data_IF_076732723908
#
_entry.id   IF_076732723908
#
_cell.length_a   1.000
_cell.length_b   1.000
_cell.length_c   1.000
_cell.angle_alpha   90.00
_cell.angle_beta   90.00
_cell.angle_gamma   90.00
#
_symmetry.space_group_name_H-M   'P 1'
#
loop_
_entity.id
_entity.type
_entity.pdbx_description
1 polymer ?
#
# COMPACT_ATOMS: atom_id res chain seq x y z
N UNK A 1 18.97 13.71 -16.24
CA UNK A 1 17.67 12.56 -16.51
C UNK A 1 16.69 12.13 -15.71
N UNK A 2 16.17 12.73 -14.84
CA UNK A 2 15.15 12.06 -13.30
C UNK A 2 13.91 10.95 -14.14
N UNK A 3 14.06 9.79 -14.23
CA UNK A 3 13.32 9.36 -15.08
C UNK A 3 11.99 8.83 -14.56
N UNK A 4 10.53 9.40 -14.95
CA UNK A 4 9.40 9.17 -14.31
C UNK A 4 9.10 8.51 -13.69
N UNK A 5 8.27 8.27 -12.13
CA UNK A 5 8.16 6.90 -11.62
C UNK A 5 6.51 6.99 -12.78
N UNK A 6 6.82 5.52 -12.71
CA UNK A 6 5.11 5.18 -13.15
C UNK A 6 4.81 4.18 -12.07
N UNK A 7 3.34 4.91 -11.95
CA UNK A 7 2.46 4.03 -10.83
C UNK A 7 1.70 3.19 -11.77
N UNK A 8 1.49 1.97 -11.18
CA UNK A 8 0.62 0.81 -11.83
C UNK A 8 -0.24 0.53 -10.77
N UNK A 9 -1.82 1.12 -10.98
CA UNK A 9 -3.00 0.23 -10.11
C UNK A 9 -2.64 -1.12 -10.23
N UNK A 10 -2.92 -1.81 -9.21
CA UNK A 10 -3.03 -3.64 -8.84
C UNK A 10 -4.60 -3.65 -7.96
N UNK A 11 -5.54 -2.55 -7.85
CA UNK A 11 -7.14 -2.90 -7.35
C UNK A 11 -6.72 -3.33 -5.60
N UNK A 12 -7.84 -3.22 -5.42
CA UNK A 12 -8.43 -3.73 -3.83
C UNK A 12 -8.00 -5.12 -3.09
N UNK A 13 -7.29 -4.83 -2.45
CA UNK A 13 -6.72 -6.24 -1.76
C UNK A 13 -7.67 -5.97 -0.19
N UNK A 14 -8.62 -7.18 -0.63
CA UNK A 14 -9.69 -7.54 1.41
C UNK A 14 -8.81 -8.59 1.48
N UNK A 15 -8.19 -8.52 2.84
CA UNK A 15 -7.93 -9.71 3.74
C UNK A 15 -8.36 -9.32 4.92
N UNK A 16 -8.28 -10.31 5.98
CA UNK A 16 -8.52 -11.00 7.00
C UNK A 16 -7.58 -10.60 8.01
N UNK A 17 -6.74 -9.87 8.95
CA UNK A 17 -5.86 -9.19 10.04
C UNK A 17 -5.95 -9.79 11.05
N UNK A 18 -5.19 -10.69 11.86
CA UNK A 18 -5.90 -10.82 13.19
C UNK A 18 -5.92 -9.77 14.28
N UNK A 19 -5.56 -8.48 14.18
CA UNK A 19 -5.96 -7.69 14.99
C UNK A 19 -6.81 -6.73 14.65
N UNK A 20 -6.90 -6.82 13.05
CA UNK A 20 -7.72 -5.60 12.59
C UNK A 20 -8.70 -5.98 11.95
N UNK A 21 -9.03 -7.42 12.12
CA UNK A 21 -10.58 -8.17 11.23
C UNK A 21 -10.26 -7.57 9.47
N UNK A 22 -11.44 -7.60 8.90
CA UNK A 22 -11.33 -7.04 7.37
C UNK A 22 -10.38 -5.89 7.42
N UNK A 23 -9.62 -6.09 6.39
CA UNK A 23 -8.98 -5.10 6.26
C UNK A 23 -8.93 -4.55 4.19
N UNK A 24 -9.37 -3.91 3.82
CA UNK A 24 -9.50 -3.06 2.71
C UNK A 24 -8.15 -1.99 2.26
N UNK A 25 -7.27 -2.76 1.09
CA UNK A 25 -6.07 -2.00 0.57
C UNK A 25 -5.96 -2.05 -0.61
N UNK A 26 -6.10 -0.44 -1.34
CA UNK A 26 -5.95 -0.52 -3.09
C UNK A 26 -4.15 -0.73 -3.01
N UNK A 27 -3.97 -1.43 -3.76
CA UNK A 27 -2.56 -2.02 -4.01
C UNK A 27 -1.99 -0.96 -5.32
N UNK A 28 -0.68 -0.29 -4.98
CA UNK A 28 -0.34 0.68 -6.13
C UNK A 28 1.19 -0.13 -6.18
N UNK A 29 2.00 -0.49 -7.62
CA UNK A 29 2.85 -0.57 -7.68
C UNK A 29 4.00 0.63 -8.36
N UNK A 30 5.13 0.57 -8.17
CA UNK A 30 6.16 1.63 -8.44
C UNK A 30 7.46 1.29 -9.06
N UNK A 31 7.71 1.40 -9.66
CA UNK A 31 9.26 1.09 -10.60
C UNK A 31 10.11 2.22 -10.67
N UNK A 32 10.93 2.03 -9.69
CA UNK A 32 12.11 3.09 -9.44
C UNK A 32 13.18 2.75 -10.87
N UNK A 33 13.31 4.08 -11.45
CA UNK A 33 14.45 4.20 -12.37
C UNK A 33 13.79 4.15 -13.75
N UNK A 34 12.00 3.56 -13.68
CA UNK A 34 11.74 2.98 -15.04
C UNK A 34 12.15 1.85 -15.79
N UNK A 35 13.37 1.19 -15.33
CA UNK A 35 13.83 -0.15 -15.92
C UNK A 35 13.83 -1.30 -14.94
N UNK A 36 13.22 -2.19 -15.88
CA UNK A 36 13.20 -3.53 -15.12
C UNK A 36 14.30 -3.87 -13.79
N UNK A 37 13.65 -3.64 -13.35
CA UNK A 37 14.88 -3.29 -11.36
C UNK A 37 13.77 -3.27 -10.03
N UNK A 38 14.84 -2.89 -9.21
CA UNK A 38 13.96 -2.90 -7.90
C UNK A 38 12.51 -1.72 -8.33
N UNK A 39 11.64 -2.01 -8.06
CA UNK A 39 10.44 -1.90 -7.16
C UNK A 39 9.72 -2.02 -6.01
N UNK A 40 8.80 -1.23 -5.46
CA UNK A 40 8.38 -1.23 -4.35
C UNK A 40 6.50 -1.31 -4.66
N UNK A 41 5.79 -2.10 -3.69
CA UNK A 41 4.55 -2.35 -3.35
C UNK A 41 3.93 -1.21 -2.30
N UNK A 42 2.79 -0.52 -2.53
CA UNK A 42 2.37 0.81 -1.89
C UNK A 42 0.77 -0.46 -1.68
N UNK A 43 0.42 -0.46 -0.32
CA UNK A 43 -0.97 -0.89 0.04
C UNK A 43 -1.32 0.43 0.96
N UNK A 44 -2.53 1.15 0.13
CA UNK A 44 -2.71 2.30 0.54
C UNK A 44 -4.40 2.01 1.54
N UNK A 45 -4.96 2.34 2.55
CA UNK A 45 -6.10 2.01 2.96
C UNK A 45 -7.41 2.65 2.22
N UNK A 46 -8.26 1.86 1.96
CA UNK A 46 -9.03 2.57 1.07
C UNK A 46 -10.08 3.92 1.99
N UNK A 47 -10.13 3.92 3.07
CA UNK A 47 -10.38 5.13 3.82
C UNK A 47 -9.89 5.44 5.05
N UNK A 48 -10.04 6.41 5.54
CA UNK A 48 -9.38 7.18 7.00
C UNK A 48 -9.30 6.30 7.78
N UNK A 49 -10.43 5.94 8.22
CA UNK A 49 -10.32 5.04 9.33
C UNK A 49 -9.89 4.03 9.42
N UNK A 50 -9.19 3.03 8.60
CA UNK A 50 -8.78 2.24 8.11
C UNK A 50 -7.09 2.52 8.54
N UNK A 51 -7.00 3.75 7.54
CA UNK A 51 -5.65 4.05 8.40
C UNK A 51 -5.22 4.52 9.49
N UNK A 52 -6.19 4.94 10.36
CA UNK A 52 -6.50 5.42 12.00
C UNK A 52 -5.84 4.36 12.88
N UNK A 53 -6.74 2.72 12.11
CA UNK A 53 -6.89 1.78 12.83
C UNK A 53 -5.35 1.27 12.47
N UNK A 54 -4.86 1.29 11.40
CA UNK A 54 -3.61 0.69 11.10
C UNK A 54 -2.39 1.54 11.95
N UNK A 55 -1.94 3.06 11.97
CA UNK A 55 -1.77 3.82 12.65
C UNK A 55 -1.65 3.54 14.34
N UNK A 56 -3.09 3.40 14.78
CA UNK A 56 -3.30 3.10 16.50
C UNK A 56 -2.28 1.58 16.43
N UNK A 57 -2.76 0.34 15.41
CA UNK A 57 -1.59 -0.65 15.87
C UNK A 57 -0.03 -0.92 15.69
N UNK A 58 0.15 0.20 14.73
CA UNK A 58 1.53 0.27 14.66
C UNK A 58 2.11 1.28 15.81
N UNK A 59 1.44 1.95 16.36
CA UNK A 59 2.29 2.73 17.44
C UNK A 59 2.07 1.66 19.25
N UNK A 60 1.68 0.88 18.76
CA UNK A 60 1.80 0.18 20.07
C UNK A 60 2.04 -1.39 19.62
N UNK A 61 3.64 -1.52 18.94
CA UNK A 61 3.60 -2.31 18.52
C UNK A 61 5.34 -2.05 18.77
#
# INVERSE_FOLDING_TARGET
MHGAAKILHGGIKRLKHPALGSVELDSSALSVDGRPGPGMIVSTPVDCAMAGRIGRLVASA
#
